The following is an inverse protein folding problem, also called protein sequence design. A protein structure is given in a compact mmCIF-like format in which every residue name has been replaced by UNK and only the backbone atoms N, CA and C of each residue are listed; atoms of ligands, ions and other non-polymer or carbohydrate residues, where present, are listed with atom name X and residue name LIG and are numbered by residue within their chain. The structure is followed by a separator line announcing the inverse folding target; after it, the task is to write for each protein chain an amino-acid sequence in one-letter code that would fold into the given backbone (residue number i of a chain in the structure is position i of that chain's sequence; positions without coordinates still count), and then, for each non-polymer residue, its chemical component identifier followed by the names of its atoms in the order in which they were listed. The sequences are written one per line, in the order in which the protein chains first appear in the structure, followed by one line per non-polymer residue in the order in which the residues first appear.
data_IF_418500921799
#
_entry.id   IF_418500921799
#
_cell.length_a   1.000
_cell.length_b   1.000
_cell.length_c   1.000
_cell.angle_alpha   90.00
_cell.angle_beta   90.00
_cell.angle_gamma   90.00
#
_symmetry.space_group_name_H-M   'P 1'
#
loop_
_entity.id
_entity.type
_entity.pdbx_description
1 polymer ?
#
# COMPACT_ATOMS: atom_id res chain seq x y z
N UNK A 1 24.15 0.41 8.15
CA UNK A 1 25.55 0.07 8.80
C UNK A 1 25.82 1.26 9.48
N UNK A 2 25.65 2.61 9.36
CA UNK A 2 25.76 3.79 10.47
C UNK A 2 25.42 3.35 11.63
N UNK A 3 24.04 3.05 11.83
CA UNK A 3 23.48 2.74 12.99
C UNK A 3 24.02 1.83 13.64
N UNK A 4 24.81 1.15 13.02
CA UNK A 4 25.60 -0.13 14.37
C UNK A 4 26.91 0.40 14.69
N UNK A 5 27.16 1.79 14.35
CA UNK A 5 29.06 2.38 14.43
C UNK A 5 28.41 3.82 15.55
N UNK A 6 26.90 3.98 15.30
CA UNK A 6 26.57 5.53 15.92
C UNK A 6 24.68 5.13 16.57
N UNK A 7 24.64 4.54 18.21
CA UNK A 7 23.28 4.25 18.62
C UNK A 7 22.44 5.87 18.52
N UNK A 8 22.80 6.24 18.32
CA UNK A 8 21.56 7.88 18.17
C UNK A 8 21.27 7.68 17.11
N UNK A 9 21.44 6.88 15.65
CA UNK A 9 20.82 6.43 14.24
C UNK A 9 19.93 5.50 14.86
N UNK A 10 19.55 5.10 15.90
CA UNK A 10 18.20 3.81 16.45
C UNK A 10 18.71 2.35 15.79
N UNK A 11 18.22 1.37 15.90
CA UNK A 11 18.01 0.12 15.34
C UNK A 11 17.12 -0.23 14.21
N UNK A 12 17.41 0.24 13.30
CA UNK A 12 16.03 -0.20 12.45
C UNK A 12 16.68 -1.61 12.03
N UNK A 13 16.77 -2.67 12.62
CA UNK A 13 17.62 -3.72 12.43
C UNK A 13 16.31 -4.76 13.34
N UNK A 14 16.28 -3.93 14.22
CA UNK A 14 14.38 -4.46 14.70
C UNK A 14 13.68 -4.82 14.46
N UNK A 15 13.27 -3.78 13.57
CA UNK A 15 11.84 -3.84 13.01
C UNK A 15 11.93 -3.38 11.31
N UNK A 16 12.74 -3.81 10.49
CA UNK A 16 12.66 -4.13 9.12
C UNK A 16 14.02 -5.03 8.76
N UNK A 17 14.35 -6.00 9.60
CA UNK A 17 15.33 -6.77 8.69
C UNK A 17 14.75 -8.12 8.33
N UNK A 18 13.36 -8.45 8.56
CA UNK A 18 12.17 -9.54 8.44
C UNK A 18 11.75 -9.18 6.82
N UNK A 19 12.39 -8.95 5.75
CA UNK A 19 11.52 -8.57 4.23
C UNK A 19 10.29 -9.81 4.22
N UNK A 20 10.06 -10.78 4.89
CA UNK A 20 9.29 -11.54 4.18
C UNK A 20 7.88 -11.04 5.54
N UNK A 21 8.10 -10.61 6.39
CA UNK A 21 7.05 -10.30 7.74
C UNK A 21 6.66 -9.17 7.36
N UNK A 22 7.41 -8.39 6.50
CA UNK A 22 7.07 -6.71 6.09
C UNK A 22 7.32 -6.16 4.33
N UNK A 23 6.70 -7.06 3.82
CA UNK A 23 6.59 -6.81 2.64
C UNK A 23 5.18 -6.49 2.18
N UNK A 24 4.76 -6.35 1.26
CA UNK A 24 3.68 -5.54 0.63
C UNK A 24 3.44 -5.81 -0.95
N UNK A 25 2.62 -6.16 -1.59
CA UNK A 25 2.16 -5.83 -2.63
C UNK A 25 1.27 -5.16 -3.28
N UNK A 26 1.55 -4.36 -3.79
CA UNK A 26 -0.19 -3.15 -4.53
C UNK A 26 -0.31 -3.34 -6.02
N UNK A 27 -1.09 -3.43 -6.57
CA UNK A 27 -1.62 -3.38 -7.79
C UNK A 27 -2.36 -2.62 -7.84
N UNK A 28 -2.69 -1.13 -9.03
CA UNK A 28 -3.53 -0.85 -9.58
C UNK A 28 -3.98 -1.70 -10.77
N UNK A 29 -5.58 -1.97 -10.88
CA UNK A 29 -5.99 -2.52 -11.55
C UNK A 29 -7.11 -1.64 -12.59
N UNK A 30 -6.80 -1.27 -13.59
CA UNK A 30 -7.90 -0.16 -14.44
C UNK A 30 -8.54 -1.34 -15.53
N UNK A 31 -10.14 -1.37 -15.70
CA UNK A 31 -10.99 -1.74 -16.59
C UNK A 31 -11.18 -0.70 -17.37
N UNK A 32 -11.31 -1.66 -18.39
CA UNK A 32 -10.98 -1.04 -20.09
C UNK A 32 -12.57 -1.37 -20.61
N UNK A 33 -13.70 -2.08 -19.91
CA UNK A 33 -15.07 -2.23 -20.55
C UNK A 33 -15.89 -2.07 -18.79
N UNK A 34 -16.83 -2.56 -19.52
CA UNK A 34 -18.25 -2.73 -18.28
C UNK A 34 -18.28 -4.32 -17.90
N UNK A 35 -17.21 -5.38 -18.31
CA UNK A 35 -17.66 -6.67 -18.05
C UNK A 35 -17.10 -6.67 -16.85
N UNK A 36 -16.44 -6.15 -15.83
CA UNK A 36 -15.58 -6.69 -14.59
C UNK A 36 -17.01 -5.76 -13.68
N UNK A 37 -17.49 -4.70 -14.03
CA UNK A 37 -18.31 -3.57 -13.17
C UNK A 37 -19.63 -4.37 -12.61
N UNK A 38 -20.48 -5.17 -13.01
CA UNK A 38 -21.27 -5.46 -12.26
C UNK A 38 -20.64 -6.67 -11.29
N UNK A 39 -19.65 -7.54 -11.33
CA UNK A 39 -18.98 -7.91 -10.02
C UNK A 39 -18.84 -7.16 -9.14
N UNK A 40 -18.04 -5.61 -9.33
CA UNK A 40 -18.07 -4.65 -8.37
C UNK A 40 -19.40 -4.36 -7.48
N UNK A 41 -20.29 -3.77 -8.29
CA UNK A 41 -21.62 -3.55 -7.91
C UNK A 41 -22.02 -4.29 -7.25
N UNK A 42 -21.79 -5.85 -7.81
CA UNK A 42 -22.92 -6.91 -6.55
C UNK A 42 -22.13 -6.70 -5.23
N UNK A 43 -20.84 -6.92 -5.13
CA UNK A 43 -20.12 -6.63 -3.64
C UNK A 43 -20.26 -5.15 -3.22
N UNK A 44 -20.40 -4.03 -3.64
CA UNK A 44 -20.61 -3.20 -2.90
C UNK A 44 -21.54 -2.23 -2.89
N UNK A 45 -22.51 -2.70 -3.63
CA UNK A 45 -24.23 -2.34 -3.85
C UNK A 45 -24.14 -1.22 -4.34
N UNK A 46 -22.62 -0.53 -4.76
CA UNK A 46 -22.19 1.02 -5.41
C UNK A 46 -22.14 0.62 -7.23
N UNK A 47 -22.17 1.34 -7.95
CA UNK A 47 -22.17 1.64 -9.66
C UNK A 47 -20.22 2.50 -9.30
N UNK A 48 -19.38 1.80 -9.17
CA UNK A 48 -18.08 2.97 -9.58
C UNK A 48 -18.25 4.06 -10.67
N UNK A 49 -19.30 3.92 -11.36
CA UNK A 49 -19.09 4.82 -12.53
C UNK A 49 -20.04 6.40 -12.06
N UNK A 50 -20.62 6.34 -11.10
CA UNK A 50 -21.68 7.32 -10.63
C UNK A 50 -21.18 8.73 -9.91
N UNK A 51 -19.60 8.71 -9.93
CA UNK A 51 -18.83 9.40 -9.27
C UNK A 51 -19.18 9.47 -7.56
N UNK A 52 -19.90 8.94 -6.80
CA UNK A 52 -19.80 8.68 -5.85
C UNK A 52 -18.52 7.90 -4.78
N UNK A 53 -18.58 7.67 -3.87
CA UNK A 53 -17.39 6.64 -2.95
C UNK A 53 -18.22 5.53 -3.03
N UNK A 54 -17.15 4.43 -3.60
CA UNK A 54 -17.87 2.68 -4.02
C UNK A 54 -17.68 2.54 -2.62
N UNK A 55 -16.14 1.74 -2.44
CA UNK A 55 -16.08 1.01 -1.17
C UNK A 55 -16.40 1.57 0.14
N UNK A 56 -15.98 2.64 0.17
CA UNK A 56 -16.09 3.53 1.67
C UNK A 56 -14.59 3.36 2.65
N UNK A 57 -14.13 2.43 2.59
CA UNK A 57 -12.97 1.60 3.29
C UNK A 57 -12.51 0.50 2.35
N UNK A 58 -11.76 -0.47 2.69
CA UNK A 58 -10.97 -1.55 2.29
C UNK A 58 -12.20 -2.83 2.47
N UNK A 59 -12.00 -3.42 1.01
CA UNK A 59 -12.97 -4.57 0.86
C UNK A 59 -11.85 -5.73 1.12
N UNK A 60 -11.80 -6.41 2.16
CA UNK A 60 -10.82 -8.22 1.86
C UNK A 60 -11.34 -9.21 2.00
N UNK A 61 -10.55 -9.94 0.60
CA UNK A 61 -11.05 -11.20 0.64
C UNK A 61 -10.98 -12.08 1.94
N UNK A 62 -11.99 -12.44 2.95
CA UNK A 62 -11.61 -13.31 3.86
C UNK A 62 -11.00 -14.71 3.44
N UNK A 63 -11.47 -15.10 1.94
CA UNK A 63 -11.06 -16.41 2.02
C UNK A 63 -9.32 -16.46 1.24
N UNK A 64 -9.21 -14.98 1.11
CA UNK A 64 -7.87 -15.03 0.11
C UNK A 64 -6.60 -15.50 0.86
N UNK A 65 -5.86 -16.39 0.42
CA UNK A 65 -4.41 -16.48 1.20
C UNK A 65 -2.92 -15.79 0.82
N UNK A 66 -3.47 -14.72 0.22
CA UNK A 66 -2.73 -14.01 -0.10
C UNK A 66 -3.16 -12.45 1.23
N UNK A 67 -4.39 -12.73 1.66
CA UNK A 67 -4.71 -11.73 2.63
C UNK A 67 -5.15 -10.71 1.70
N UNK A 68 -5.97 -11.06 0.12
CA UNK A 68 -6.27 -9.86 -0.68
C UNK A 68 -7.14 -9.26 -0.46
N UNK A 69 -6.73 -7.45 -0.57
CA UNK A 69 -7.88 -6.49 -0.51
C UNK A 69 -7.59 -5.63 -1.38
N UNK A 70 -8.79 -4.76 -1.86
CA UNK A 70 -9.18 -3.98 -2.36
C UNK A 70 -10.04 -2.92 -1.79
N UNK A 71 -9.52 -1.42 -2.93
CA UNK A 71 -10.42 -0.42 -2.65
C UNK A 71 -10.87 0.65 -3.95
N UNK A 72 -12.10 0.53 -4.24
CA UNK A 72 -11.83 1.68 -4.70
C UNK A 72 -12.68 3.24 -4.68
N UNK A 73 -12.02 4.02 -4.68
CA UNK A 73 -12.17 5.88 -4.36
C UNK A 73 -13.21 6.23 -5.46
N UNK A 74 -13.52 7.32 -4.85
CA UNK A 74 -14.40 8.19 -6.06
C UNK A 74 -13.51 8.51 -7.00
N UNK A 75 -14.42 8.05 -8.45
CA UNK A 75 -13.55 7.77 -9.90
C UNK A 75 -13.70 9.63 -10.22
N UNK A 76 -12.56 9.66 -11.39
CA UNK A 76 -12.09 10.39 -11.81
C UNK A 76 -11.07 11.17 -10.44
N UNK A 77 -10.54 10.36 -9.91
CA UNK A 77 -9.35 10.18 -9.10
C UNK A 77 -7.79 10.90 -10.01
N UNK A 78 -7.83 10.89 -10.84
CA UNK A 78 -6.80 10.98 -11.82
C UNK A 78 -7.34 11.80 -12.63
N UNK A 79 -6.63 13.22 -13.00
CA UNK A 79 -7.15 14.70 -13.52
C UNK A 79 -6.76 13.84 -14.91
N UNK A 80 -6.37 13.26 -15.42
CA UNK A 80 -5.98 12.37 -16.69
C UNK A 80 -6.91 11.10 -16.84
N UNK A 81 -7.52 10.40 -15.66
CA UNK A 81 -8.90 9.21 -16.12
C UNK A 81 -9.67 9.82 -17.20
N UNK A 82 -9.77 8.59 -18.21
CA UNK A 82 -10.71 8.74 -18.90
C UNK A 82 -12.21 8.53 -18.39
N UNK A 83 -13.35 8.78 -18.58
CA UNK A 83 -14.84 8.70 -18.05
C UNK A 83 -15.21 7.07 -17.96
N UNK A 84 -14.62 6.24 -18.86
CA UNK A 84 -15.32 5.42 -18.86
C UNK A 84 -14.16 4.55 -18.35
N UNK A 85 -13.15 4.14 -17.57
CA UNK A 85 -12.25 3.74 -16.48
C UNK A 85 -12.68 3.77 -15.12
N UNK A 86 -12.45 2.82 -14.52
CA UNK A 86 -12.46 2.35 -13.05
C UNK A 86 -11.30 1.78 -12.79
N UNK A 87 -10.27 2.72 -11.99
CA UNK A 87 -9.00 2.21 -11.00
C UNK A 87 -9.62 1.64 -9.76
N UNK A 88 -8.79 0.50 -9.70
CA UNK A 88 -9.29 -0.57 -8.83
C UNK A 88 -7.88 -0.16 -8.02
N UNK A 89 -7.32 -0.20 -6.61
CA UNK A 89 -6.36 -0.33 -5.60
C UNK A 89 -6.51 -1.93 -5.07
N UNK A 90 -5.28 -2.84 -5.37
CA UNK A 90 -5.57 -4.35 -5.24
C UNK A 90 -4.36 -4.40 -4.61
N UNK A 91 -4.34 -4.98 -3.13
CA UNK A 91 -2.84 -5.92 -2.42
C UNK A 91 -3.03 -6.63 -1.86
N UNK A 92 -1.83 -7.16 -1.53
CA UNK A 92 -2.40 -8.65 -0.68
C UNK A 92 -0.29 -8.33 0.16
N UNK A 93 -0.90 -8.82 1.34
CA UNK A 93 0.48 -8.98 2.41
C UNK A 93 1.04 -9.77 2.98
N UNK A 94 0.43 -11.41 2.37
CA UNK A 94 1.04 -12.47 2.15
C UNK A 94 1.38 -12.89 0.53
N UNK A 95 3.10 -12.27 0.63
CA UNK A 95 3.34 -12.21 -0.74
C UNK A 95 4.22 -13.08 -1.09
N UNK A 96 4.70 -14.32 -0.61
CA UNK A 96 4.80 -15.86 -0.24
C UNK A 96 3.86 -16.72 -0.13
N UNK A 97 2.93 -16.67 -0.28
CA UNK A 97 2.16 -17.32 -0.04
C UNK A 97 1.54 -17.69 -1.23
N UNK A 98 1.03 -19.14 -1.80
CA UNK A 98 0.38 -19.26 -2.64
C UNK A 98 -0.89 -19.12 -3.03
N UNK A 99 -1.14 -18.22 -4.03
CA UNK A 99 -2.40 -17.79 -4.35
C UNK A 99 -3.80 -18.86 -4.97
N UNK A 100 -5.23 -18.50 -4.58
CA UNK A 100 -6.27 -19.75 -4.83
C UNK A 100 -6.44 -20.09 -5.94
N UNK A 101 -6.35 -18.68 -7.42
CA UNK A 101 -6.47 -19.68 -8.15
C UNK A 101 -5.80 -19.92 -8.88
N UNK A 102 -4.16 -18.85 -9.30
CA UNK A 102 -2.83 -18.71 -10.24
C UNK A 102 -2.74 -19.57 -9.43
N UNK A 103 -2.09 -20.39 -8.00
CA UNK A 103 -0.92 -21.21 -7.85
C UNK A 103 0.82 -20.59 -8.08
N UNK A 104 0.24 -19.30 -7.56
CA UNK A 104 1.63 -19.00 -7.34
C UNK A 104 1.91 -17.86 -6.36
N UNK A 105 3.15 -17.30 -5.60
CA UNK A 105 3.09 -16.40 -4.83
C UNK A 105 2.69 -15.19 -5.83
N UNK A 106 2.43 -14.42 -5.07
CA UNK A 106 1.94 -12.69 -5.24
C UNK A 106 3.14 -11.74 -5.86
N UNK A 107 3.95 -12.01 -5.62
CA UNK A 107 5.34 -11.41 -5.80
C UNK A 107 5.87 -11.94 -6.82
N UNK A 108 5.69 -13.26 -7.11
CA UNK A 108 5.96 -13.94 -8.71
C UNK A 108 4.76 -13.53 -9.65
N UNK A 109 3.84 -13.15 -9.34
CA UNK A 109 2.58 -12.78 -10.84
C UNK A 109 3.25 -11.86 -11.19
N UNK A 110 2.49 -11.98 -12.37
CA UNK A 110 2.44 -11.00 -13.74
C UNK A 110 1.24 -10.12 -13.03
N UNK A 111 0.81 -8.77 -13.65
CA UNK A 111 -0.33 -8.06 -13.44
C UNK A 111 -1.31 -8.54 -14.11
N UNK A 112 -1.64 -8.94 -15.10
CA UNK A 112 -2.98 -10.16 -15.59
C UNK A 112 -3.07 -11.15 -14.40
N UNK A 113 -2.01 -11.99 -13.84
CA UNK A 113 -2.15 -12.89 -12.89
C UNK A 113 -2.85 -12.32 -11.70
N UNK A 114 -2.15 -11.19 -11.19
CA UNK A 114 -2.66 -10.41 -9.97
C UNK A 114 -4.08 -10.47 -10.61
N UNK A 115 -4.70 -10.13 -11.45
CA UNK A 115 -6.22 -9.50 -11.82
C UNK A 115 -7.05 -10.99 -11.86
N UNK A 116 -6.60 -12.06 -12.23
CA UNK A 116 -6.82 -13.05 -12.46
C UNK A 116 -7.45 -13.41 -10.99
N UNK A 117 -6.59 -13.67 -10.15
CA UNK A 117 -7.25 -13.73 -8.71
C UNK A 117 -8.40 -12.65 -7.85
N UNK A 118 -7.80 -11.45 -8.52
CA UNK A 118 -8.33 -10.66 -7.79
C UNK A 118 -10.13 -10.85 -8.46
N UNK A 119 -10.11 -11.31 -9.88
CA UNK A 119 -11.27 -11.77 -10.12
C UNK A 119 -11.70 -12.79 -9.84
N UNK A 120 -11.11 -14.16 -9.66
CA UNK A 120 -11.65 -14.94 -8.62
C UNK A 120 -12.59 -14.72 -7.49
N UNK A 121 -11.97 -14.04 -6.69
CA UNK A 121 -12.61 -13.68 -5.29
C UNK A 121 -13.45 -12.45 -5.21
N UNK A 122 -13.79 -11.68 -6.55
CA UNK A 122 -15.35 -10.95 -6.87
C UNK A 122 -16.45 -12.35 -7.45
N UNK A 123 -15.78 -13.17 -7.37
CA UNK A 123 -17.04 -14.20 -8.04
C UNK A 123 -17.11 -14.41 -9.67
N UNK A 124 -16.33 -14.07 -10.38
CA UNK A 124 -16.19 -14.27 -11.89
C UNK A 124 -16.30 -15.25 -12.07
N UNK A 125 -17.11 -16.05 -12.70
CA UNK A 125 -16.99 -17.46 -13.44
C UNK A 125 -15.63 -17.67 -13.97
N UNK A 126 -15.40 -18.69 -13.36
CA UNK A 126 -13.39 -19.35 -13.89
C UNK A 126 -13.41 -19.18 -15.40
N UNK A 127 -14.54 -19.85 -16.10
CA UNK A 127 -14.38 -19.68 -17.95
C UNK A 127 -14.13 -18.38 -18.64
N UNK A 128 -14.70 -17.55 -17.71
CA UNK A 128 -14.67 -15.98 -17.76
C UNK A 128 -12.88 -15.07 -17.16
N UNK A 129 -12.44 -15.54 -16.43
CA UNK A 129 -11.50 -15.08 -15.83
C UNK A 129 -10.36 -14.62 -16.69
N UNK A 130 -9.60 -15.19 -17.35
CA UNK A 130 -8.80 -15.36 -18.23
C UNK A 130 -9.22 -14.30 -19.23
N UNK A 131 -10.31 -14.34 -19.91
CA UNK A 131 -10.59 -13.44 -21.05
C UNK A 131 -10.97 -12.25 -20.39
N UNK A 132 -12.01 -11.60 -19.45
CA UNK A 132 -11.35 -10.36 -18.56
C UNK A 132 -10.45 -9.68 -17.87
N UNK A 133 -9.37 -11.03 -17.61
CA UNK A 133 -7.89 -10.20 -17.25
C UNK A 133 -6.78 -9.95 -18.63
N UNK A 134 -7.11 -10.70 -19.49
CA UNK A 134 -6.43 -10.35 -20.63
C UNK A 134 -7.22 -8.85 -21.42
N UNK A 135 -8.33 -8.94 -21.65
CA UNK A 135 -9.14 -7.89 -22.96
C UNK A 135 -9.73 -7.14 -21.63
N UNK A 136 -10.30 -7.10 -20.59
CA UNK A 136 -11.16 -6.17 -20.07
C UNK A 136 -10.61 -5.28 -18.48
N UNK A 137 -8.82 -5.51 -18.60
CA UNK A 137 -8.28 -4.71 -17.33
C UNK A 137 -6.69 -4.73 -17.83
N UNK A 138 -6.36 -4.12 -16.88
CA UNK A 138 -4.66 -3.86 -17.37
C UNK A 138 -4.32 -4.02 -15.78
N UNK A 139 -3.21 -4.27 -15.35
CA UNK A 139 -2.79 -4.14 -14.15
C UNK A 139 -1.32 -3.59 -14.22
N UNK A 140 -1.01 -2.73 -13.03
CA UNK A 140 0.25 -2.53 -12.88
C UNK A 140 0.54 -3.08 -11.08
N UNK A 141 1.47 -4.08 -11.32
CA UNK A 141 1.87 -4.52 -9.58
C UNK A 141 3.08 -3.73 -9.37
N UNK A 142 2.81 -3.71 -7.94
CA UNK A 142 4.25 -3.06 -7.56
C UNK A 142 4.30 -3.24 -6.11
N UNK A 143 5.87 -3.88 -6.33
CA UNK A 143 6.33 -4.75 -4.66
C UNK A 143 6.75 -3.74 -4.06
N UNK A 144 6.45 -3.60 -2.92
CA UNK A 144 7.22 -2.82 -2.01
C UNK A 144 7.66 -3.24 -0.68
N UNK A 145 8.68 -3.87 -1.05
CA UNK A 145 9.51 -4.46 0.90
C UNK A 145 9.50 -3.43 1.39
N UNK A 146 9.22 -4.14 2.74
CA UNK A 146 10.01 -3.45 3.65
C UNK A 146 8.29 -2.27 4.23
N UNK A 147 8.11 -2.47 3.51
CA UNK A 147 6.69 -1.20 3.25
C UNK A 147 5.90 -1.63 4.91
N UNK A 148 5.41 -2.80 5.41
CA UNK A 148 4.84 -2.74 6.58
C UNK A 148 5.72 -2.92 8.13
N UNK A 149 6.83 -2.43 8.06
CA UNK A 149 8.04 -2.32 9.01
C UNK A 149 7.30 -1.87 10.05
N UNK A 150 7.10 -0.83 9.67
CA UNK A 150 6.51 -0.10 11.11
C UNK A 150 5.55 -0.76 11.84
N UNK A 151 4.43 -1.97 11.34
CA UNK A 151 3.72 -2.45 12.66
C UNK A 151 4.54 -3.81 13.17
N UNK A 152 5.82 -4.05 12.74
CA UNK A 152 6.48 -4.87 13.65
C UNK A 152 6.86 -4.18 15.07
N UNK A 153 7.03 -5.19 15.92
CA UNK A 153 7.14 -4.81 17.55
C UNK A 153 8.63 -3.88 17.44
N UNK A 154 8.66 -2.94 17.92
CA UNK A 154 9.84 -1.92 18.25
C UNK A 154 9.78 -0.95 19.65
N UNK A 155 10.85 -0.68 20.21
CA UNK A 155 10.83 0.16 20.83
C UNK A 155 10.82 1.77 20.39
N UNK A 156 10.99 2.91 21.66
CA UNK A 156 10.97 4.09 21.30
C UNK A 156 12.57 3.93 20.49
N UNK A 157 13.71 3.42 20.75
CA UNK A 157 14.93 4.05 20.71
C UNK A 157 15.09 3.30 19.20
N UNK A 158 14.53 2.56 18.67
CA UNK A 158 14.76 1.46 17.40
C UNK A 158 14.79 2.17 16.12
N UNK A 159 13.89 3.98 16.34
CA UNK A 159 13.74 4.57 15.39
C UNK A 159 14.67 5.95 15.65
N UNK A 160 15.41 5.91 14.89
CA UNK A 160 16.11 7.61 14.69
C UNK A 160 15.34 8.54 14.98
N UNK A 161 15.78 9.86 16.16
CA UNK A 161 14.99 11.14 15.91
C UNK A 161 15.17 11.54 14.41
N UNK A 162 14.18 12.51 14.18
CA UNK A 162 14.35 13.39 13.16
C UNK A 162 15.45 13.96 12.86
N UNK A 163 15.90 15.00 13.88
CA UNK A 163 17.50 15.51 13.92
C UNK A 163 17.79 14.85 14.94
N UNK A 164 18.97 13.60 14.52
CA UNK A 164 19.81 13.26 15.19
C UNK A 164 21.10 14.13 16.24
N UNK A 165 21.25 14.03 17.25
CA UNK A 165 22.47 15.09 18.22
C UNK A 165 22.85 14.98 17.39
N UNK A 166 23.74 16.22 17.20
CA UNK A 166 24.38 16.87 16.71
C UNK A 166 24.48 17.06 15.02
N UNK A 167 23.48 16.68 14.29
CA UNK A 167 23.32 16.56 13.17
C UNK A 167 23.09 18.18 12.71
N UNK A 168 23.78 18.66 11.84
CA UNK A 168 24.00 20.30 11.41
C UNK A 168 23.37 20.62 9.99
N UNK A 169 23.02 19.51 9.05
CA UNK A 169 22.38 19.45 7.92
C UNK A 169 21.91 18.39 7.42
N UNK A 170 21.38 17.06 7.96
CA UNK A 170 20.34 16.14 7.75
C UNK A 170 19.60 15.94 8.50
N UNK A 171 18.52 14.88 7.80
CA UNK A 171 17.37 14.50 8.87
C UNK A 171 17.00 13.00 8.05
N UNK A 172 16.47 12.82 9.25
CA UNK A 172 15.70 11.28 9.04
C UNK A 172 14.06 11.44 8.80
N UNK A 173 13.17 11.58 7.69
CA UNK A 173 11.57 11.67 7.30
C UNK A 173 10.79 10.50 7.37
N UNK A 174 10.09 10.57 7.88
CA UNK A 174 8.75 9.43 7.15
C UNK A 174 8.55 8.22 8.40
N UNK A 175 7.85 7.33 8.22
CA UNK A 175 7.42 6.54 9.44
C UNK A 175 8.80 5.35 9.81
N UNK A 176 9.47 5.68 9.58
CA UNK A 176 11.17 4.88 9.70
C UNK A 176 11.89 6.13 10.96
N UNK A 177 11.79 7.63 10.75
CA UNK A 177 11.78 8.21 11.85
C UNK A 177 11.05 8.72 13.21
N UNK A 178 11.37 9.05 14.27
CA UNK A 178 10.81 8.48 15.48
C UNK A 178 9.84 10.26 15.45
N UNK A 179 8.63 10.80 16.19
CA UNK A 179 8.60 12.09 16.40
C UNK A 179 7.69 11.52 17.76
N UNK A 180 7.45 12.31 18.97
CA UNK A 180 6.94 12.11 20.29
C UNK A 180 5.80 12.59 20.01
N UNK A 181 5.04 12.97 19.07
CA UNK A 181 3.60 13.12 18.77
C UNK A 181 2.91 12.68 17.86
N UNK A 182 3.21 11.61 17.31
CA UNK A 182 2.49 11.13 16.81
C UNK A 182 3.10 9.29 16.74
N UNK A 183 2.10 8.43 16.21
CA UNK A 183 2.31 7.06 15.98
C UNK A 183 2.02 6.26 14.83
N UNK A 184 1.37 7.09 14.34
CA UNK A 184 0.49 6.58 12.70
C UNK A 184 1.56 6.84 12.07
N UNK A 185 1.79 5.58 10.66
CA UNK A 185 1.90 5.70 9.60
C UNK A 185 1.04 6.45 8.70
N UNK A 186 0.47 7.32 8.78
CA UNK A 186 0.00 8.15 7.67
C UNK A 186 0.81 9.38 7.08
N UNK A 187 0.14 9.75 5.92
CA UNK A 187 0.77 11.18 5.02
C UNK A 187 1.15 11.95 6.01
N UNK A 188 0.02 12.40 7.09
CA UNK A 188 0.59 13.46 8.04
C UNK A 188 1.55 13.17 8.90
N UNK A 189 2.08 11.42 9.40
CA UNK A 189 2.83 11.65 10.07
C UNK A 189 4.75 11.44 9.44
N UNK A 190 4.45 11.67 7.76
CA UNK A 190 5.33 12.47 6.84
C UNK A 190 5.09 13.54 6.96
N UNK A 191 4.73 14.22 6.56
CA UNK A 191 4.10 15.79 6.57
C UNK A 191 4.87 16.53 8.36
N UNK A 192 4.53 15.88 9.38
CA UNK A 192 4.88 16.18 10.30
C UNK A 192 6.59 16.10 10.93
N UNK A 193 6.74 14.99 9.97
CA UNK A 193 8.51 14.53 10.18
C UNK A 193 9.24 15.78 9.49
N UNK A 194 8.47 15.72 8.46
CA UNK A 194 9.32 16.84 7.43
C UNK A 194 9.22 18.03 8.04
N UNK A 195 8.11 18.99 8.78
CA UNK A 195 8.08 19.69 9.08
C UNK A 195 8.90 19.86 10.35
N UNK A 196 8.96 18.99 11.36
CA UNK A 196 10.46 19.02 12.22
C UNK A 196 11.28 19.04 12.11
N UNK A 197 11.87 17.97 10.94
CA UNK A 197 13.07 18.57 10.09
C UNK A 197 13.23 20.14 9.57
N UNK A 198 12.58 20.62 8.97
CA UNK A 198 12.84 21.81 7.95
C UNK A 198 12.91 23.07 9.24
N UNK A 199 11.65 22.83 10.76
CA UNK A 199 11.93 24.07 11.50
C UNK A 199 13.14 24.11 12.58
N UNK A 200 13.64 22.37 12.96
CA UNK A 200 14.82 22.48 13.86
C UNK A 200 16.10 22.62 13.11
N UNK A 201 16.57 22.38 11.95
CA UNK A 201 17.42 22.61 11.31
C UNK A 201 17.94 24.03 10.69
N UNK A 202 16.33 24.73 10.39
CA UNK A 202 16.40 26.29 10.30
C UNK A 202 16.67 26.89 12.11
N UNK A 203 16.03 26.45 12.89
CA UNK A 203 16.43 26.84 14.39
C UNK A 203 14.35 28.16 14.66
N UNK A 204 13.55 27.57 13.75
CA UNK A 204 12.65 28.09 13.81
C UNK A 204 11.49 27.25 14.91
N UNK A 205 11.32 27.74 15.87
CA UNK A 205 10.24 27.28 16.42
C UNK A 205 8.62 28.03 16.35
N UNK A 206 8.03 26.88 15.42
CA UNK A 206 6.70 26.69 14.66
C UNK A 206 5.45 26.09 15.69
N UNK A 207 6.14 24.59 16.33
CA UNK A 207 5.53 23.95 16.62
C UNK A 207 4.97 22.99 15.54
N UNK A 208 4.73 21.44 15.70
CA UNK A 208 4.59 20.56 14.81
C UNK A 208 3.52 20.00 15.54
#
# INVERSE_FOLDING_TARGET
NIAKQDKSFGHPEKFCSDIQKTNWESATVTTLDDKIIPYITNICKRDPKTGHVVTGGIVSCQDSSWLLSWTINRQGQFKQQDKDKVCVWVYGLFTDTIGDYVKKPMKDCTGKEITMEWLYHLGVPEELIEDYATNSAICIPTMMPYITAFFMPRRKEDRPDVIVKDATNFAFLGQFAHTPRDTVFTTEYSVRTAMEAVYGLLGVDRGV
#
